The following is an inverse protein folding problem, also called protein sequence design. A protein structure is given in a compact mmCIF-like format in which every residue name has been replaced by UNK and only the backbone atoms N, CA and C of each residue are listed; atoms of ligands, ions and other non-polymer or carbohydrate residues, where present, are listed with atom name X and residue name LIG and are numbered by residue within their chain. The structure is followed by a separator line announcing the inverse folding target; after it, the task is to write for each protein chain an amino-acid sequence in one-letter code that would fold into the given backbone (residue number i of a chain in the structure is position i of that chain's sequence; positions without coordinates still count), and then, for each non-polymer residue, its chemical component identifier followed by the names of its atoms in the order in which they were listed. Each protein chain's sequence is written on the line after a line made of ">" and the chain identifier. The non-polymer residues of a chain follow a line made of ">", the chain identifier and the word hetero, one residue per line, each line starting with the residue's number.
data_IF_524762287852
#
_entry.id   IF_524762287852
#
_cell.length_a   1.000
_cell.length_b   1.000
_cell.length_c   1.000
_cell.angle_alpha   90.00
_cell.angle_beta   90.00
_cell.angle_gamma   90.00
#
_symmetry.space_group_name_H-M   'P 1'
#
loop_
_entity.id
_entity.type
_entity.pdbx_description
1 polymer ?
#
# COMPACT_ATOMS: atom_id res chain seq x y z
N UNK A 1 53.23 43.18 -11.95
CA UNK A 1 53.44 42.16 -10.73
C UNK A 1 52.15 42.23 -9.89
N UNK A 2 51.23 43.46 -10.00
CA UNK A 2 49.92 43.81 -9.74
C UNK A 2 49.07 42.82 -10.19
N UNK A 3 49.14 42.91 -11.88
CA UNK A 3 47.62 42.29 -12.41
C UNK A 3 47.91 40.82 -12.35
N UNK A 4 49.08 40.40 -11.82
CA UNK A 4 49.03 38.90 -12.21
C UNK A 4 48.29 38.42 -10.51
N UNK A 5 48.48 39.18 -9.75
CA UNK A 5 48.44 39.11 -8.44
C UNK A 5 46.53 38.92 -8.62
N UNK A 6 46.07 39.89 -8.98
CA UNK A 6 44.29 40.33 -8.99
C UNK A 6 43.97 39.17 -9.94
N UNK A 7 44.42 38.64 -10.99
CA UNK A 7 44.01 37.77 -11.65
C UNK A 7 43.89 36.40 -11.07
N UNK A 8 45.21 36.15 -10.57
CA UNK A 8 45.23 34.83 -9.40
C UNK A 8 44.14 34.50 -8.24
N UNK A 9 44.02 36.11 -7.78
CA UNK A 9 42.75 36.14 -6.95
C UNK A 9 41.05 36.23 -7.45
N UNK A 10 41.13 36.54 -8.43
CA UNK A 10 40.07 36.65 -9.03
C UNK A 10 39.58 34.73 -9.72
N UNK A 11 40.50 34.24 -10.57
CA UNK A 11 40.34 33.39 -10.38
C UNK A 11 40.13 32.43 -9.26
N UNK A 12 41.02 32.39 -8.13
CA UNK A 12 40.74 31.39 -7.13
C UNK A 12 38.98 32.02 -6.17
N UNK A 13 38.77 33.24 -6.52
CA UNK A 13 37.45 33.38 -5.94
C UNK A 13 35.87 32.95 -6.65
N UNK A 14 36.26 32.68 -7.97
CA UNK A 14 35.31 32.13 -8.88
C UNK A 14 35.76 30.58 -8.84
N UNK A 15 36.72 29.85 -8.61
CA UNK A 15 36.67 28.60 -8.17
C UNK A 15 36.35 28.37 -6.66
N UNK A 16 36.40 28.89 -5.79
CA UNK A 16 36.10 28.92 -4.64
C UNK A 16 34.16 29.01 -4.64
N UNK A 17 33.87 29.81 -5.26
CA UNK A 17 32.12 30.16 -5.08
C UNK A 17 31.81 28.75 -6.61
N UNK A 18 32.24 28.76 -7.95
CA UNK A 18 31.54 27.27 -7.95
C UNK A 18 31.70 26.52 -7.19
N UNK A 19 32.64 25.91 -6.48
CA UNK A 19 32.55 24.95 -5.51
C UNK A 19 31.60 24.88 -4.48
N UNK A 20 31.45 26.14 -4.27
CA UNK A 20 30.34 26.09 -3.34
C UNK A 20 29.04 25.98 -3.02
N UNK A 21 28.55 26.79 -4.39
CA UNK A 21 27.46 26.52 -5.29
C UNK A 21 27.23 25.30 -5.65
N UNK A 22 28.18 24.31 -6.14
CA UNK A 22 28.22 22.80 -6.42
C UNK A 22 27.64 21.91 -4.72
N UNK A 23 28.59 22.43 -4.13
CA UNK A 23 28.03 21.48 -2.94
C UNK A 23 26.89 21.53 -2.29
N UNK A 24 26.38 23.33 -2.07
CA UNK A 24 24.88 23.58 -1.78
C UNK A 24 23.76 23.02 -2.40
N UNK A 25 24.05 22.91 -4.33
CA UNK A 25 22.94 21.62 -4.94
C UNK A 25 23.24 20.32 -4.79
N UNK A 26 24.09 20.28 -4.09
CA UNK A 26 23.96 18.39 -3.80
C UNK A 26 23.77 18.55 -2.67
N UNK A 27 24.47 19.23 -1.52
CA UNK A 27 23.51 19.06 0.29
C UNK A 27 21.94 19.21 0.12
N UNK A 28 21.50 20.10 -0.89
CA UNK A 28 20.10 20.53 -1.23
C UNK A 28 19.40 19.38 -2.23
N UNK A 29 19.78 18.97 -2.99
CA UNK A 29 19.26 17.34 -3.32
C UNK A 29 19.16 16.08 -2.66
N UNK A 30 20.22 15.95 -2.07
CA UNK A 30 20.31 14.96 -1.04
C UNK A 30 19.66 14.72 -0.02
N UNK A 31 18.64 16.31 0.91
CA UNK A 31 17.81 16.26 1.59
C UNK A 31 16.30 16.23 0.93
N UNK A 32 16.29 16.63 -0.26
CA UNK A 32 15.24 16.23 -1.04
C UNK A 32 14.75 14.63 -1.18
N UNK A 33 15.62 14.05 -1.27
CA UNK A 33 15.96 12.37 -1.93
C UNK A 33 15.79 11.94 -0.18
N UNK A 34 16.37 12.36 0.74
CA UNK A 34 16.08 11.97 2.43
C UNK A 34 14.71 12.02 2.66
N UNK A 35 14.62 13.05 2.22
CA UNK A 35 12.66 13.60 2.86
C UNK A 35 11.67 12.30 1.82
N UNK A 36 12.02 12.87 0.68
CA UNK A 36 11.06 11.35 -0.27
C UNK A 36 11.13 9.90 0.22
N UNK A 37 12.62 9.41 0.50
CA UNK A 37 12.79 7.94 1.47
C UNK A 37 11.56 8.11 2.66
N UNK A 38 12.00 9.16 3.17
CA UNK A 38 11.30 9.55 4.89
C UNK A 38 9.63 9.04 4.78
N UNK A 39 9.37 9.92 3.60
CA UNK A 39 7.64 9.92 3.26
C UNK A 39 7.44 8.98 2.39
N UNK A 40 8.20 7.98 1.77
CA UNK A 40 8.00 7.11 1.25
C UNK A 40 7.66 5.60 2.46
N UNK A 41 8.69 5.56 3.11
CA UNK A 41 8.64 4.40 4.11
C UNK A 41 7.29 4.91 5.26
N UNK A 42 7.21 6.20 5.37
CA UNK A 42 5.90 6.40 5.94
C UNK A 42 4.47 6.45 5.43
N UNK A 43 4.61 6.18 4.10
CA UNK A 43 3.04 5.66 3.33
C UNK A 43 3.14 4.20 3.43
N UNK A 44 4.26 3.67 3.67
CA UNK A 44 4.05 2.15 3.51
C UNK A 44 3.64 1.34 4.52
N UNK A 45 4.43 2.30 5.80
CA UNK A 45 3.88 1.89 7.42
C UNK A 45 2.18 1.79 7.28
N UNK A 46 1.86 2.80 6.62
CA UNK A 46 0.07 3.55 7.05
C UNK A 46 -0.38 2.55 6.13
N UNK A 47 -0.07 2.36 4.82
CA UNK A 47 -0.68 1.35 4.31
C UNK A 47 -0.60 0.05 5.13
N UNK A 48 0.31 -0.66 5.49
CA UNK A 48 0.69 -1.74 6.33
C UNK A 48 -0.61 -2.03 7.18
N UNK A 49 -0.53 -0.76 8.19
CA UNK A 49 -1.35 -0.51 9.35
C UNK A 49 -2.83 -0.76 9.65
N UNK A 50 -2.87 -0.15 8.38
CA UNK A 50 -4.55 0.18 7.47
C UNK A 50 -5.05 -1.63 7.22
N UNK A 51 -3.97 -2.26 6.49
CA UNK A 51 -4.58 -3.56 6.32
C UNK A 51 -4.77 -4.37 7.40
N UNK A 52 -3.69 -4.29 8.28
CA UNK A 52 -3.90 -4.98 9.70
C UNK A 52 -4.67 -4.50 10.77
N UNK A 53 -5.02 -3.45 10.68
CA UNK A 53 -6.32 -2.90 11.65
C UNK A 53 -7.79 -3.39 10.52
N UNK A 54 -8.11 -3.40 8.95
CA UNK A 54 -9.21 -3.82 8.31
C UNK A 54 -9.12 -5.16 8.84
N UNK A 55 -8.09 -5.91 8.77
CA UNK A 55 -7.77 -7.47 9.03
C UNK A 55 -8.49 -7.84 10.65
N UNK A 56 -8.03 -7.16 11.44
CA UNK A 56 -8.39 -7.31 12.75
C UNK A 56 -9.79 -7.12 12.69
N UNK A 57 -10.60 -6.22 12.58
CA UNK A 57 -11.75 -5.55 12.84
C UNK A 57 -12.62 -6.05 11.72
N UNK A 58 -12.62 -6.74 10.96
CA UNK A 58 -13.28 -7.44 9.76
C UNK A 58 -13.43 -8.53 9.19
N UNK A 59 -12.05 -9.25 8.96
CA UNK A 59 -11.83 -10.61 8.09
C UNK A 59 -11.20 -11.80 9.46
N UNK A 60 -10.49 -11.34 10.29
CA UNK A 60 -9.78 -12.31 11.37
C UNK A 60 -10.76 -13.64 11.88
N UNK A 61 -12.14 -12.61 12.33
CA UNK A 61 -12.82 -13.90 12.84
C UNK A 61 -13.55 -14.96 12.06
N UNK A 62 -13.30 -14.44 10.75
CA UNK A 62 -14.01 -14.93 9.59
C UNK A 62 -13.13 -16.30 8.75
N UNK A 63 -11.93 -15.92 9.09
CA UNK A 63 -10.85 -16.68 8.45
C UNK A 63 -11.55 -18.67 8.08
N UNK A 64 -11.81 -18.76 9.13
CA UNK A 64 -12.02 -20.17 8.89
C UNK A 64 -13.36 -20.92 8.92
N UNK A 65 -14.35 -19.73 8.79
CA UNK A 65 -15.72 -20.19 8.85
C UNK A 65 -16.10 -19.88 7.23
N UNK A 66 -16.78 -21.75 6.78
CA UNK A 66 -17.16 -22.10 5.48
C UNK A 66 -18.41 -21.06 5.48
N UNK A 67 -18.65 -20.67 6.01
CA UNK A 67 -19.76 -18.91 5.84
C UNK A 67 -19.63 -17.73 5.97
N UNK A 68 -18.48 -17.73 6.32
CA UNK A 68 -18.09 -16.24 6.11
C UNK A 68 -18.62 -15.55 4.92
N UNK A 69 -18.54 -15.92 3.37
CA UNK A 69 -19.35 -15.12 2.32
C UNK A 69 -20.78 -14.89 2.77
N UNK A 70 -21.33 -15.14 3.47
CA UNK A 70 -23.01 -14.71 4.15
C UNK A 70 -22.73 -14.41 5.00
N UNK A 71 -21.75 -14.65 6.52
CA UNK A 71 -22.09 -13.86 7.74
C UNK A 71 -21.39 -12.79 7.81
N UNK A 72 -20.40 -12.72 6.96
CA UNK A 72 -19.70 -11.60 7.13
C UNK A 72 -20.46 -10.45 6.39
N UNK A 73 -20.02 -9.05 7.12
CA UNK A 73 -21.06 -8.11 6.87
C UNK A 73 -20.39 -7.27 5.51
N UNK A 74 -20.73 -6.27 4.58
CA UNK A 74 -20.63 -5.61 4.49
C UNK A 74 -19.83 -4.44 5.03
N UNK A 75 -19.10 -3.86 4.24
CA UNK A 75 -18.20 -3.24 4.77
C UNK A 75 -18.27 -1.24 4.23
N UNK A 76 -18.28 -0.40 4.45
CA UNK A 76 -17.93 1.04 3.89
C UNK A 76 -17.13 1.13 3.16
N UNK A 77 -17.83 1.92 1.72
CA UNK A 77 -16.10 1.84 1.24
C UNK A 77 -15.12 2.23 1.33
N UNK A 78 -13.97 2.05 1.24
CA UNK A 78 -12.76 2.35 1.84
C UNK A 78 -11.77 2.82 0.50
N UNK A 79 -10.88 3.67 0.64
CA UNK A 79 -10.46 4.78 -0.01
C UNK A 79 -9.32 5.46 1.33
N UNK A 80 -7.86 5.26 0.24
CA UNK A 80 -6.95 5.53 1.14
C UNK A 80 -5.98 6.33 -0.27
N UNK A 81 -6.67 7.01 -1.15
CA UNK A 81 -5.76 7.65 -1.76
C UNK A 81 -4.61 8.63 -1.54
N UNK A 82 -5.09 9.24 -0.39
CA UNK A 82 -3.64 9.65 0.28
C UNK A 82 -2.23 9.35 0.49
N UNK A 83 -2.93 7.89 0.44
CA UNK A 83 -1.63 7.17 0.97
C UNK A 83 -0.76 6.76 -0.49
N UNK A 84 -0.94 7.28 -1.57
CA UNK A 84 -0.03 6.90 -2.96
C UNK A 84 1.01 7.17 -2.71
N UNK A 85 2.17 6.48 -3.06
CA UNK A 85 3.55 6.84 -3.22
C UNK A 85 3.44 7.54 -4.51
N UNK A 86 4.53 9.05 -4.51
CA UNK A 86 5.13 9.30 -5.84
C UNK A 86 6.02 8.86 -6.29
N UNK A 87 5.86 8.33 -7.60
CA UNK A 87 7.03 7.40 -8.12
C UNK A 87 8.48 8.16 -8.70
N UNK A 88 7.34 9.47 -8.77
CA UNK A 88 8.39 10.27 -10.11
C UNK A 88 9.46 10.79 -9.09
N UNK A 89 9.15 10.91 -7.72
CA UNK A 89 10.12 11.47 -6.85
C UNK A 89 11.46 10.53 -6.70
N UNK A 90 10.63 9.13 -6.83
CA UNK A 90 11.25 7.87 -6.90
C UNK A 90 12.84 7.75 -7.72
N UNK A 91 12.52 8.39 -8.85
CA UNK A 91 13.57 7.99 -10.04
C UNK A 91 15.22 7.90 -10.08
N UNK A 92 15.21 9.18 -8.87
CA UNK A 92 16.76 8.92 -8.52
C UNK A 92 17.20 7.28 -8.00
N UNK A 93 16.49 6.43 -8.06
CA UNK A 93 17.13 5.12 -7.51
C UNK A 93 17.08 4.04 -8.71
N UNK A 94 16.31 4.74 -9.41
CA UNK A 94 16.69 3.51 -10.83
C UNK A 94 18.47 3.43 -11.10
N UNK A 95 18.72 4.09 -11.07
CA UNK A 95 20.28 4.21 -11.40
C UNK A 95 20.59 3.38 -10.20
N UNK A 96 19.93 3.15 -9.14
CA UNK A 96 21.09 2.89 -7.84
C UNK A 96 20.56 1.37 -7.82
N UNK A 97 18.99 1.36 -7.84
CA UNK A 97 18.74 -0.09 -7.84
C UNK A 97 17.13 -0.32 -8.18
N UNK A 98 16.66 -0.36 -9.63
CA UNK A 98 15.81 -0.24 -9.94
C UNK A 98 14.39 -1.53 -9.70
N UNK A 99 15.45 -2.63 -8.80
CA UNK A 99 14.35 -3.77 -8.62
C UNK A 99 13.54 -2.86 -7.60
N UNK A 100 13.76 -2.58 -6.27
CA UNK A 100 13.19 -1.66 -5.36
C UNK A 100 12.37 -0.72 -6.05
N UNK A 101 12.59 -0.19 -6.71
CA UNK A 101 11.17 0.46 -7.46
C UNK A 101 9.69 -0.22 -7.86
N UNK A 102 10.09 -1.14 -8.22
CA UNK A 102 9.39 -2.62 -9.06
C UNK A 102 8.88 -2.98 -8.11
N UNK A 103 9.40 -3.42 -6.74
CA UNK A 103 8.82 -3.91 -5.42
C UNK A 103 7.93 -2.90 -4.84
N UNK A 104 8.16 -1.93 -4.20
CA UNK A 104 7.08 -0.42 -4.15
C UNK A 104 5.78 -0.50 -5.33
N UNK A 105 6.43 -0.48 -6.06
CA UNK A 105 4.72 -0.57 -7.03
C UNK A 105 4.13 -2.04 -7.11
N UNK A 106 4.54 -3.00 -7.17
CA UNK A 106 4.27 -4.32 -6.58
C UNK A 106 3.18 -3.66 -5.42
N UNK A 107 4.25 -3.98 -4.54
CA UNK A 107 3.70 -3.53 -2.64
C UNK A 107 2.37 -2.56 -2.89
N UNK A 108 1.99 -1.31 -3.42
CA UNK A 108 1.19 -0.23 -3.64
C UNK A 108 -0.05 -0.67 -4.58
N UNK A 109 0.11 -1.68 -6.06
CA UNK A 109 -0.52 -1.78 -6.23
C UNK A 109 -1.30 -2.90 -5.71
N UNK A 110 -0.77 -3.75 -4.75
CA UNK A 110 -1.51 -5.19 -4.11
C UNK A 110 -2.28 -4.13 -3.15
N UNK A 111 -1.60 -3.26 -2.11
CA UNK A 111 -2.67 -2.42 -1.38
C UNK A 111 -3.93 -2.00 -2.15
N UNK A 112 -4.06 -1.28 -3.05
CA UNK A 112 -5.16 -1.00 -3.69
C UNK A 112 -6.19 -1.78 -4.22
N UNK A 113 -5.52 -3.38 -5.15
CA UNK A 113 -5.85 -4.26 -4.97
C UNK A 113 -7.10 -4.75 -3.96
N UNK A 114 -6.25 -4.46 -2.54
CA UNK A 114 -7.20 -5.37 -1.26
C UNK A 114 -8.37 -4.63 -1.47
N UNK A 115 -8.54 -3.04 -1.19
CA UNK A 115 -9.22 -2.24 -1.50
C UNK A 115 -10.27 -2.83 -2.33
N UNK A 116 -10.06 -2.75 -3.72
CA UNK A 116 -11.12 -2.72 -4.77
C UNK A 116 -11.65 -4.14 -4.36
N UNK A 117 -11.18 -5.50 -3.81
CA UNK A 117 -12.26 -6.30 -3.38
C UNK A 117 -12.77 -6.53 -2.32
N UNK A 118 -12.24 -5.41 -1.48
CA UNK A 118 -13.27 -5.20 -0.39
C UNK A 118 -14.46 -4.49 -0.44
N UNK A 119 -14.28 -3.31 -1.56
CA UNK A 119 -15.66 -2.30 -1.83
C UNK A 119 -16.31 -3.42 -2.79
N UNK A 120 -15.67 -4.78 -3.63
CA UNK A 120 -16.41 -4.81 -4.62
C UNK A 120 -17.41 -5.83 -4.26
N UNK A 121 -16.59 -6.60 -3.14
CA UNK A 121 -17.41 -7.47 -2.32
C UNK A 121 -18.90 -7.17 -1.38
N UNK A 122 -18.29 -6.10 -0.91
CA UNK A 122 -19.68 -4.82 -0.08
C UNK A 122 -20.62 -4.48 -1.09
N UNK A 123 -20.38 -4.31 -2.07
CA UNK A 123 -20.93 -3.49 -3.17
C UNK A 123 -22.06 -4.87 -3.94
N UNK A 124 -21.28 -5.81 -4.17
CA UNK A 124 -22.34 -6.94 -4.77
C UNK A 124 -23.40 -7.65 -3.25
N UNK A 125 -22.51 -7.48 -1.95
CA UNK A 125 -23.26 -7.85 -1.19
C UNK A 125 -24.66 -7.35 -0.87
N UNK A 126 -24.23 -5.83 -0.76
CA UNK A 126 -25.78 -5.08 -0.71
C UNK A 126 -26.78 -4.67 -1.92
N UNK A 127 -25.90 -4.95 -3.21
CA UNK A 127 -26.73 -4.82 -4.56
C UNK A 127 -27.26 -6.04 -4.60
N UNK A 128 -27.30 -6.98 -4.28
CA UNK A 128 -26.90 -8.62 -4.98
C UNK A 128 -27.88 -9.46 -3.97
N UNK A 129 -27.30 -9.40 -2.76
CA UNK A 129 -27.24 -10.80 -1.47
C UNK A 129 -28.47 -9.90 -0.40
N UNK A 130 -28.18 -8.32 -0.34
CA UNK A 130 -29.12 -8.29 0.94
C UNK A 130 -30.68 -8.19 0.07
N UNK A 131 -30.72 -8.28 -1.03
CA UNK A 131 -32.27 -7.82 -1.96
C UNK A 131 -32.61 -9.08 -2.39
N UNK A 132 -31.83 -10.05 -2.24
CA UNK A 132 -32.61 -11.45 -2.45
C UNK A 132 -32.60 -12.23 -1.02
N UNK A 133 -32.11 -11.65 0.12
CA UNK A 133 -32.47 -12.11 1.51
C UNK A 133 -33.78 -11.64 1.75
N UNK A 134 -33.92 -9.83 1.43
CA UNK A 134 -35.55 -9.39 1.69
C UNK A 134 -36.35 -9.99 0.79
N UNK A 135 -36.01 -10.51 -0.34
CA UNK A 135 -37.45 -10.89 -0.99
C UNK A 135 -37.81 -12.55 -0.43
N UNK A 136 -36.93 -12.94 -0.11
CA UNK A 136 -37.02 -14.43 0.63
C UNK A 136 -37.99 -14.41 2.08
N UNK A 137 -37.36 -13.62 2.74
CA UNK A 137 -38.25 -13.22 3.95
C UNK A 137 -39.75 -12.81 3.87
N UNK A 138 -40.21 -11.98 3.05
CA UNK A 138 -41.79 -11.51 2.80
C UNK A 138 -42.06 -12.42 2.10
N UNK A 139 -41.92 -13.35 1.27
CA UNK A 139 -42.00 -14.68 0.64
C UNK A 139 -42.28 -15.51 1.93
N UNK A 140 -41.89 -15.52 3.02
CA UNK A 140 -41.59 -16.10 4.45
C UNK A 140 -41.33 -17.51 4.03
N UNK A 141 -40.13 -17.53 2.81
CA UNK A 141 -39.53 -18.60 2.95
C UNK A 141 -38.33 -19.30 4.13
N UNK A 142 -38.90 -20.23 4.81
CA UNK A 142 -38.08 -21.29 5.75
C UNK A 142 -37.00 -21.93 4.65
N UNK A 143 -36.06 -21.95 5.59
CA UNK A 143 -35.40 -22.97 5.15
C UNK A 143 -34.71 -24.41 5.64
N UNK A 144 -34.56 -25.48 5.57
CA UNK A 144 -34.21 -26.62 5.93
C UNK A 144 -32.62 -26.98 6.22
N UNK A 145 -32.21 -26.42 5.80
CA UNK A 145 -30.88 -26.40 6.04
C UNK A 145 -29.76 -25.51 5.09
N UNK A 146 -28.41 -25.19 5.39
CA UNK A 146 -27.57 -24.75 4.72
C UNK A 146 -27.52 -24.78 2.95
N UNK A 147 -27.58 -25.84 2.88
CA UNK A 147 -27.54 -26.31 0.91
C UNK A 147 -28.67 -25.77 0.65
N UNK A 148 -30.17 -26.11 1.32
CA UNK A 148 -31.18 -24.97 1.20
C UNK A 148 -31.57 -23.81 0.88
N UNK A 149 -30.55 -23.16 1.45
CA UNK A 149 -30.71 -21.93 1.86
C UNK A 149 -29.51 -21.63 0.62
N UNK A 150 -27.86 -21.80 0.34
CA UNK A 150 -27.86 -21.63 -0.87
C UNK A 150 -28.56 -22.03 -2.62
N UNK A 151 -29.50 -22.70 -2.38
CA UNK A 151 -30.38 -22.82 -3.31
C UNK A 151 -31.29 -21.90 -3.82
N UNK A 152 -32.07 -21.55 -2.67
CA UNK A 152 -32.72 -20.42 -2.68
C UNK A 152 -32.02 -18.99 -2.82
N UNK A 153 -30.95 -18.90 -2.11
CA UNK A 153 -30.43 -17.42 -2.48
C UNK A 153 -29.99 -17.45 -4.42
N UNK A 154 -29.84 -18.58 -4.48
CA UNK A 154 -29.78 -18.82 -6.16
C UNK A 154 -27.87 -19.20 -6.50
N UNK A 155 -27.92 -19.97 -7.13
CA UNK A 155 -26.13 -20.17 -7.95
C UNK A 155 -25.17 -19.56 -8.09
N UNK A 156 -25.59 -18.40 -8.64
CA UNK A 156 -24.95 -17.02 -9.10
C UNK A 156 -24.35 -16.05 -7.86
N UNK A 157 -25.51 -16.21 -6.84
CA UNK A 157 -25.35 -14.93 -5.95
C UNK A 157 -24.21 -15.71 -4.91
N UNK A 158 -24.59 -16.57 -4.53
CA UNK A 158 -23.96 -18.00 -3.98
C UNK A 158 -22.54 -17.91 -3.93
N UNK A 159 -22.00 -18.23 -5.48
CA UNK A 159 -20.64 -18.27 -5.69
C UNK A 159 -20.04 -17.15 -5.96
N UNK A 160 -20.78 -16.15 -6.30
CA UNK A 160 -19.92 -14.69 -6.50
C UNK A 160 -19.58 -14.52 -5.45
N UNK A 161 -20.53 -14.37 -4.40
CA UNK A 161 -20.37 -13.61 -3.07
C UNK A 161 -18.58 -14.48 -2.43
N UNK A 162 -19.23 -16.17 -2.56
CA UNK A 162 -18.21 -16.87 -1.54
C UNK A 162 -16.46 -16.45 -2.56
N UNK A 163 -16.82 -16.44 -3.90
CA UNK A 163 -14.96 -16.12 -4.51
C UNK A 163 -14.85 -14.30 -4.34
N UNK A 164 -15.46 -13.65 -3.85
CA UNK A 164 -15.17 -12.15 -3.98
C UNK A 164 -14.87 -11.99 -2.57
N UNK A 165 -15.40 -13.21 -1.64
CA UNK A 165 -15.19 -13.07 -0.03
C UNK A 165 -13.39 -13.88 0.28
N UNK A 166 -13.27 -15.02 -0.97
CA UNK A 166 -12.23 -15.55 -0.62
C UNK A 166 -10.98 -14.68 -1.26
N UNK A 167 -11.38 -13.94 -2.50
CA UNK A 167 -10.37 -13.14 -2.88
C UNK A 167 -9.82 -12.05 -2.13
N UNK A 168 -10.83 -11.86 -0.72
CA UNK A 168 -10.62 -10.19 0.08
C UNK A 168 -9.58 -10.78 0.85
N UNK A 169 -9.41 -12.45 1.72
CA UNK A 169 -8.36 -12.75 2.29
C UNK A 169 -6.80 -13.15 1.32
N UNK A 170 -7.35 -13.27 0.12
CA UNK A 170 -6.14 -13.61 -0.85
C UNK A 170 -5.14 -12.54 -0.83
N UNK A 171 -6.13 -11.71 -1.51
CA UNK A 171 -5.23 -9.97 -1.18
C UNK A 171 -4.97 -9.23 -0.17
N UNK A 172 -5.89 -9.39 0.91
CA UNK A 172 -5.25 -8.78 2.56
C UNK A 172 -3.94 -10.01 2.99
N UNK A 173 -3.46 -10.88 3.10
CA UNK A 173 -2.68 -11.47 3.07
C UNK A 173 -1.38 -11.34 2.22
N UNK A 174 -1.78 -11.35 0.83
CA UNK A 174 -0.61 -11.05 0.04
C UNK A 174 -0.01 -9.62 0.38
N UNK A 175 -0.95 -8.35 0.11
CA UNK A 175 -0.86 -7.54 0.38
C UNK A 175 0.45 -6.84 1.25
N UNK A 176 -0.03 -7.51 2.43
CA UNK A 176 0.40 -7.67 3.95
C UNK A 176 1.66 -8.36 3.97
N UNK A 177 1.97 -9.45 3.13
CA UNK A 177 3.51 -9.43 2.71
C UNK A 177 4.18 -8.77 2.04
N UNK A 178 3.62 -8.04 1.10
CA UNK A 178 3.96 -7.26 0.17
C UNK A 178 4.73 -6.08 0.71
N UNK A 179 4.21 -5.33 1.40
CA UNK A 179 4.43 -3.99 1.65
C UNK A 179 5.65 -4.44 3.22
N UNK A 180 5.88 -5.26 3.60
CA UNK A 180 6.61 -5.62 4.44
C UNK A 180 7.76 -6.09 3.86
N UNK A 181 7.86 -6.58 2.73
CA UNK A 181 9.17 -7.00 1.80
C UNK A 181 9.57 -5.50 1.03
N UNK A 182 8.71 -4.99 0.64
CA UNK A 182 8.84 -3.84 0.30
C UNK A 182 9.71 -2.67 1.16
N UNK A 183 9.10 -2.47 2.46
CA UNK A 183 9.37 -1.50 3.39
C UNK A 183 10.85 -1.94 3.60
N UNK A 184 11.00 -3.57 3.66
CA UNK A 184 12.61 -3.72 4.09
C UNK A 184 13.55 -3.43 3.19
N UNK A 185 13.48 -3.77 2.04
CA UNK A 185 13.95 -3.45 0.86
C UNK A 185 14.24 -2.35 0.95
N UNK A 186 13.23 -1.35 0.79
CA UNK A 186 13.69 0.30 0.66
C UNK A 186 14.22 0.44 1.60
N UNK A 187 14.15 -0.13 2.95
CA UNK A 187 15.19 0.05 4.36
C UNK A 187 16.32 0.28 3.98
N UNK A 188 16.99 -1.21 4.08
CA UNK A 188 18.26 -1.04 3.62
C UNK A 188 18.86 -0.51 2.43
N UNK A 189 18.41 0.04 1.17
CA UNK A 189 18.68 0.82 0.36
C UNK A 189 19.10 1.54 0.79
N UNK A 190 18.00 2.54 1.62
CA UNK A 190 18.27 3.86 2.16
C UNK A 190 19.65 4.58 2.67
N UNK A 191 19.80 2.88 3.86
CA UNK A 191 20.40 3.09 4.67
C UNK A 191 22.10 2.69 3.95
N UNK A 192 21.90 1.85 2.58
CA UNK A 192 23.35 2.18 2.09
C UNK A 192 23.66 3.25 1.54
N UNK A 193 22.54 3.96 0.99
CA UNK A 193 23.05 5.25 -0.08
C UNK A 193 23.40 6.23 1.57
N UNK A 194 22.36 6.57 2.32
CA UNK A 194 22.27 7.33 3.55
C UNK A 194 22.98 6.66 4.76
N UNK A 195 23.68 6.21 5.53
CA UNK A 195 24.23 5.63 6.55
C UNK A 195 23.78 6.49 7.86
N UNK A 196 24.21 7.26 7.77
CA UNK A 196 24.12 8.68 9.22
C UNK A 196 22.33 8.63 9.12
N UNK A 197 21.78 8.46 8.41
CA UNK A 197 20.06 9.14 8.85
C UNK A 197 19.36 7.80 9.23
N UNK A 198 18.20 8.41 9.70
CA UNK A 198 16.97 7.85 10.20
C UNK A 198 15.88 7.19 9.11
N UNK A 199 15.75 5.84 9.56
CA UNK A 199 15.11 5.64 8.58
C UNK A 199 13.34 4.61 9.11
N UNK A 200 12.54 4.42 9.18
CA UNK A 200 11.23 3.94 9.14
C UNK A 200 11.14 2.43 9.39
N UNK A 201 10.51 1.50 9.51
CA UNK A 201 10.65 0.02 9.24
C UNK A 201 9.37 -0.41 9.80
N UNK A 202 8.26 -0.97 8.94
CA UNK A 202 7.40 -2.20 9.50
C UNK A 202 7.96 -2.78 10.29
N UNK A 203 7.75 -3.19 11.86
CA UNK A 203 8.15 -3.94 12.33
C UNK A 203 7.23 -5.32 12.25
N UNK A 204 7.93 -6.39 12.65
CA UNK A 204 7.01 -7.33 13.02
C UNK A 204 6.42 -7.52 14.14
N UNK A 205 5.10 -7.93 13.52
CA UNK A 205 3.92 -8.31 14.89
C UNK A 205 4.44 -9.49 15.83
N UNK A 206 5.09 -9.11 16.80
CA UNK A 206 5.23 -9.95 17.74
C UNK A 206 4.14 -11.11 18.06
#
# INVERSE_FOLDING_TARGET
>A
VSDAVTLLAALGGSLSAFYFQRYQVQDSQDKTQIDTLRQTQFFLISQYDRLIDINRQHFAQWKDDEQAWCSMPALLPMSYKELQVDFGKLFFLLNKNAENLLLLQIAQQSFFAALEAFNGRSEFHISHFQPRIGLLEEQNVEFKDYEDFKTKIGKRVFKTLEMATSDCFMHIEGSIRKLREASRSLHALSKEIYPNEKFSLIKDAE
#
